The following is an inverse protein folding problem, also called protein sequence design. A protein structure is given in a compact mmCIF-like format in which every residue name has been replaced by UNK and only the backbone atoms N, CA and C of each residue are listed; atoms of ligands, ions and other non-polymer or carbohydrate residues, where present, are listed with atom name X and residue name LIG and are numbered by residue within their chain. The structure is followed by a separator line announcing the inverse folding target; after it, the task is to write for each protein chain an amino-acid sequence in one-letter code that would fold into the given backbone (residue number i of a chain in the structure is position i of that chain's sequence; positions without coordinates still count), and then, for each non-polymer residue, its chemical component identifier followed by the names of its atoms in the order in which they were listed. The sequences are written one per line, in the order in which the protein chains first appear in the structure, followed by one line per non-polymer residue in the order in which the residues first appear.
data_IF_349551352672
#
_entry.id   IF_349551352672
#
_cell.length_a   1.000
_cell.length_b   1.000
_cell.length_c   1.000
_cell.angle_alpha   90.00
_cell.angle_beta   90.00
_cell.angle_gamma   90.00
#
_symmetry.space_group_name_H-M   'P 1'
#
loop_
_entity.id
_entity.type
_entity.pdbx_description
1 polymer ?
#
# COMPACT_ATOMS: atom_id res chain seq x y z
N UNK A 1 -4.28 28.90 -10.26
CA UNK A 1 -3.19 28.83 -10.30
C UNK A 1 -2.41 26.81 -10.80
N UNK A 2 -2.40 26.43 -11.47
CA UNK A 2 -2.13 25.19 -12.15
C UNK A 2 -0.88 24.79 -10.62
N UNK A 3 -1.28 23.33 -10.51
CA UNK A 3 -0.38 22.72 -9.54
C UNK A 3 0.51 22.08 -10.75
N UNK A 4 1.72 22.22 -10.76
CA UNK A 4 2.87 21.72 -11.36
C UNK A 4 2.39 20.42 -11.15
N UNK A 5 2.04 19.38 -11.83
CA UNK A 5 2.26 17.79 -11.57
C UNK A 5 3.56 17.43 -10.80
N UNK A 6 3.31 16.88 -10.11
CA UNK A 6 5.03 16.41 -9.89
C UNK A 6 4.70 15.48 -11.00
N UNK A 7 6.51 15.87 -11.27
CA UNK A 7 7.03 14.93 -11.98
C UNK A 7 7.74 13.84 -11.85
N UNK A 8 7.03 12.78 -11.58
CA UNK A 8 7.43 11.72 -10.77
C UNK A 8 8.97 10.77 -11.89
N UNK A 9 9.14 11.36 -12.93
CA UNK A 9 10.54 10.88 -13.82
C UNK A 9 12.08 12.24 -13.41
N UNK A 10 11.42 13.08 -12.60
CA UNK A 10 12.86 13.54 -12.28
C UNK A 10 12.79 13.40 -9.98
N UNK A 11 12.29 11.66 -9.43
CA UNK A 11 12.13 12.17 -8.07
C UNK A 11 13.77 11.08 -7.68
N UNK A 12 14.23 11.95 -6.83
CA UNK A 12 15.68 11.56 -6.45
C UNK A 12 15.44 10.26 -5.24
N UNK A 13 15.56 9.49 -6.12
CA UNK A 13 15.53 7.83 -5.87
C UNK A 13 17.21 7.57 -5.15
N UNK A 14 17.94 8.13 -5.55
CA UNK A 14 18.76 7.39 -5.20
C UNK A 14 19.41 8.48 -3.56
N UNK A 15 18.41 9.67 -3.47
CA UNK A 15 18.56 9.86 -2.30
C UNK A 15 17.83 10.18 -1.41
N UNK A 16 16.57 8.93 -1.63
CA UNK A 16 15.66 8.60 -0.71
C UNK A 16 16.40 7.70 0.25
N UNK A 17 16.54 7.52 1.52
CA UNK A 17 17.44 6.94 2.68
C UNK A 17 16.89 5.30 2.47
N UNK A 18 15.56 5.36 2.24
CA UNK A 18 15.12 3.63 1.93
C UNK A 18 16.19 3.28 1.05
N UNK A 19 15.85 4.03 0.19
CA UNK A 19 16.59 3.39 -0.95
C UNK A 19 18.12 3.31 -0.89
N UNK A 20 18.35 4.29 -0.12
CA UNK A 20 20.70 4.02 0.25
C UNK A 20 20.60 3.28 1.15
N UNK A 21 19.45 2.82 2.40
CA UNK A 21 19.41 1.64 3.34
C UNK A 21 19.33 0.47 2.28
N UNK A 22 18.28 0.01 1.29
CA UNK A 22 18.29 -1.36 0.50
C UNK A 22 19.77 -1.40 -0.22
N UNK A 23 20.44 -0.08 -0.79
CA UNK A 23 21.26 -0.19 -1.62
C UNK A 23 22.74 -0.82 -0.77
N UNK A 24 23.00 0.01 0.15
CA UNK A 24 23.88 -0.07 1.02
C UNK A 24 24.17 -1.59 2.01
N UNK A 25 22.88 -2.06 1.55
CA UNK A 25 22.61 -3.51 2.34
C UNK A 25 22.90 -4.98 1.57
N UNK A 26 23.14 -4.32 0.27
CA UNK A 26 23.44 -4.93 -0.98
C UNK A 26 21.88 -5.64 -1.54
N UNK A 27 21.07 -4.91 -0.66
CA UNK A 27 19.59 -5.20 -1.45
C UNK A 27 19.15 -5.03 -2.47
N UNK A 28 18.05 -5.41 -3.39
CA UNK A 28 18.15 -5.30 -4.63
C UNK A 28 16.71 -4.19 -4.28
N UNK A 29 16.12 -3.01 -5.02
CA UNK A 29 15.43 -2.38 -5.34
C UNK A 29 14.31 -2.90 -6.51
N UNK A 30 13.08 -3.93 -6.73
CA UNK A 30 12.36 -4.26 -7.87
C UNK A 30 11.20 -2.88 -8.17
N UNK A 31 10.55 -2.72 -6.90
CA UNK A 31 9.50 -1.36 -7.92
C UNK A 31 9.66 -0.45 -6.64
N UNK A 32 8.88 0.82 -7.26
CA UNK A 32 8.28 2.12 -6.22
C UNK A 32 6.90 2.36 -6.65
N UNK A 33 6.39 2.23 -6.05
CA UNK A 33 4.93 2.63 -5.80
C UNK A 33 4.59 3.99 -5.08
N UNK A 34 3.79 4.65 -5.43
CA UNK A 34 2.75 5.79 -4.96
C UNK A 34 1.57 5.63 -3.96
N UNK A 35 1.49 5.52 -2.92
CA UNK A 35 0.33 5.14 -2.35
C UNK A 35 -0.13 6.60 -1.61
N UNK A 36 -1.29 6.30 -0.71
CA UNK A 36 -2.15 7.30 0.53
C UNK A 36 -2.81 8.31 -0.58
N UNK A 37 -2.75 9.91 -0.38
CA UNK A 37 -3.47 10.60 -1.16
C UNK A 37 -3.71 10.62 -2.80
N UNK A 38 -2.51 10.62 -3.33
CA UNK A 38 -2.62 10.57 -4.88
C UNK A 38 -2.62 9.44 -5.31
N UNK A 39 -2.57 7.98 -5.06
CA UNK A 39 -3.07 7.05 -5.54
C UNK A 39 -4.82 6.95 -5.46
N UNK A 40 -5.11 7.57 -4.20
CA UNK A 40 -6.86 7.99 -4.44
C UNK A 40 -7.28 9.18 -4.92
N UNK A 41 -6.45 10.09 -5.34
CA UNK A 41 -6.97 11.48 -6.54
C UNK A 41 -7.71 12.46 -5.04
N UNK A 42 -7.04 12.33 -4.11
CA UNK A 42 -7.34 13.32 -2.75
C UNK A 42 -6.03 14.17 -2.42
N UNK A 43 -5.13 14.26 -2.87
CA UNK A 43 -4.26 15.40 -2.94
C UNK A 43 -4.75 16.09 -2.70
N UNK A 44 -3.66 17.56 -1.84
CA UNK A 44 -3.94 18.77 -1.76
C UNK A 44 -2.30 18.91 -1.92
N UNK A 45 -2.12 20.47 -2.15
CA UNK A 45 -0.98 21.25 -1.78
C UNK A 45 0.12 21.36 -0.52
N UNK A 46 -0.83 20.65 0.22
CA UNK A 46 -0.29 19.74 1.63
C UNK A 46 0.35 18.75 2.02
N UNK A 47 -0.62 18.02 0.84
CA UNK A 47 -0.42 16.47 0.51
C UNK A 47 0.64 16.11 0.80
N UNK A 48 1.53 15.13 1.68
CA UNK A 48 2.79 14.33 1.58
C UNK A 48 2.81 13.29 0.26
N UNK A 49 4.16 12.86 -0.09
CA UNK A 49 4.05 12.07 -0.47
C UNK A 49 4.42 10.40 -0.62
N UNK A 50 3.32 9.68 -0.34
CA UNK A 50 3.70 8.44 0.65
C UNK A 50 4.63 7.42 -0.79
N UNK A 51 5.84 6.59 -0.49
CA UNK A 51 6.37 5.82 -1.50
C UNK A 51 6.41 4.61 -0.84
N UNK A 52 6.00 3.88 -1.61
CA UNK A 52 5.94 2.33 -0.91
C UNK A 52 7.47 1.42 -2.24
N UNK A 53 8.25 1.30 -0.84
CA UNK A 53 9.38 0.79 -1.68
C UNK A 53 9.19 -0.56 -1.62
N UNK A 54 9.57 -1.50 -2.97
CA UNK A 54 9.59 -3.03 -2.83
C UNK A 54 10.81 -3.38 -3.11
N UNK A 55 11.39 -4.37 -2.20
CA UNK A 55 13.14 -4.99 -2.34
C UNK A 55 12.68 -6.33 -1.77
N UNK A 56 14.11 -6.98 -2.41
CA UNK A 56 14.36 -8.46 -1.99
C UNK A 56 16.15 -8.39 -1.64
N UNK A 57 15.87 -9.23 -0.85
CA UNK A 57 17.18 -9.65 0.10
C UNK A 57 17.80 -11.16 -0.92
N UNK A 58 19.14 -11.02 -1.16
CA UNK A 58 19.56 -11.82 -2.05
C UNK A 58 19.41 -13.21 -1.59
N UNK A 59 18.80 -14.09 -2.54
CA UNK A 59 18.50 -15.55 -1.58
C UNK A 59 19.68 -16.35 -1.43
N UNK A 60 20.94 -16.10 -2.15
CA UNK A 60 21.97 -16.80 -1.20
C UNK A 60 22.25 -16.12 0.09
N UNK A 61 21.97 -15.08 0.81
CA UNK A 61 22.04 -14.73 2.44
C UNK A 61 20.83 -15.30 2.82
N UNK A 62 19.43 -15.64 2.16
CA UNK A 62 18.06 -16.57 3.05
C UNK A 62 18.58 -17.52 3.23
N UNK A 63 19.15 -18.47 2.58
CA UNK A 63 19.51 -19.85 2.14
C UNK A 63 20.90 -20.05 3.28
N UNK A 64 20.99 -19.00 3.76
CA UNK A 64 22.51 -18.77 4.48
C UNK A 64 22.40 -18.63 6.32
N UNK A 65 20.99 -18.68 6.34
CA UNK A 65 19.76 -17.79 7.33
C UNK A 65 20.75 -16.78 7.54
N UNK A 66 20.86 -15.64 6.86
CA UNK A 66 21.24 -14.89 7.62
C UNK A 66 19.53 -13.74 7.83
N UNK A 67 19.43 -12.94 8.94
CA UNK A 67 18.47 -12.04 9.23
C UNK A 67 18.70 -11.06 8.43
N UNK A 68 17.40 -10.53 8.42
CA UNK A 68 17.81 -9.08 7.49
C UNK A 68 15.50 -8.69 7.96
N UNK A 69 15.76 -7.34 8.06
CA UNK A 69 14.11 -7.02 8.55
C UNK A 69 13.54 -6.62 7.10
N UNK A 70 12.21 -7.27 7.51
CA UNK A 70 11.27 -7.19 6.51
C UNK A 70 10.98 -6.13 6.37
N UNK A 71 11.15 -4.75 6.69
CA UNK A 71 10.76 -3.62 6.72
C UNK A 71 11.85 -2.61 6.65
N UNK A 72 12.09 -1.61 6.07
CA UNK A 72 12.55 -0.46 6.17
C UNK A 72 11.89 0.59 6.66
N UNK A 73 12.52 1.42 7.77
CA UNK A 73 11.38 2.00 8.67
C UNK A 73 10.96 3.13 7.77
N UNK A 74 9.54 3.81 8.13
CA UNK A 74 8.96 4.84 7.86
C UNK A 74 10.02 6.55 7.89
N UNK A 75 10.40 7.00 6.64
CA UNK A 75 10.58 8.25 6.90
C UNK A 75 9.98 9.43 6.18
N UNK A 76 9.82 10.49 6.74
CA UNK A 76 9.46 11.85 6.32
C UNK A 76 10.64 12.67 5.81
N UNK A 77 10.31 13.22 4.59
CA UNK A 77 11.83 14.14 4.56
C UNK A 77 11.43 15.31 3.50
N UNK A 78 11.61 16.09 3.70
CA UNK A 78 11.25 17.82 2.92
C UNK A 78 11.83 17.75 1.69
N UNK A 79 11.79 18.45 0.55
CA UNK A 79 12.30 18.52 -0.68
C UNK A 79 11.78 19.42 -1.41
N UNK A 80 12.58 19.42 -2.22
CA UNK A 80 11.57 20.21 -3.75
C UNK A 80 10.49 19.34 -4.00
N UNK A 81 9.61 20.18 -4.18
CA UNK A 81 8.00 19.45 -4.54
C UNK A 81 7.27 18.75 -3.65
N UNK A 82 7.94 18.48 -2.23
CA UNK A 82 6.97 17.85 -1.68
C UNK A 82 7.93 17.48 0.23
N UNK A 83 6.66 16.96 0.82
CA UNK A 83 7.48 16.00 1.99
C UNK A 83 7.03 14.54 1.43
N UNK A 84 8.25 13.48 1.16
CA UNK A 84 8.32 12.70 0.84
C UNK A 84 8.14 11.40 2.14
N UNK A 85 7.21 10.56 2.01
CA UNK A 85 7.02 9.37 3.23
C UNK A 85 7.53 8.42 2.70
N UNK A 86 8.29 7.67 3.06
CA UNK A 86 8.89 6.74 2.22
C UNK A 86 9.23 5.63 3.23
N UNK A 87 8.84 4.24 2.75
CA UNK A 87 8.82 2.40 3.85
C UNK A 87 9.21 2.06 2.53
N UNK A 88 9.72 0.58 3.12
CA UNK A 88 10.78 -0.48 2.47
C UNK A 88 9.95 -1.67 2.96
N UNK A 89 9.42 -2.54 1.85
CA UNK A 89 9.05 -3.83 2.07
C UNK A 89 9.74 -4.80 1.64
N UNK A 90 10.37 -5.94 1.95
CA UNK A 90 11.21 -7.01 1.42
C UNK A 90 9.82 -7.80 0.70
N UNK A 91 10.14 -8.43 -0.32
CA UNK A 91 8.97 -9.21 -1.27
C UNK A 91 8.39 -10.28 -0.63
N UNK A 92 9.45 -10.82 0.56
CA UNK A 92 8.50 -12.17 0.82
C UNK A 92 7.67 -12.06 2.35
N UNK A 93 8.12 -10.41 2.85
CA UNK A 93 6.82 -9.94 3.58
C UNK A 93 5.63 -9.83 2.61
N UNK A 94 6.16 -8.57 2.16
CA UNK A 94 4.38 -8.22 0.75
C UNK A 94 3.96 -9.47 0.67
N UNK A 95 3.99 -10.66 0.50
CA UNK A 95 3.42 -11.73 -0.25
C UNK A 95 2.94 -12.35 1.19
N UNK A 96 3.42 -12.63 2.14
CA UNK A 96 3.41 -13.21 3.38
C UNK A 96 1.51 -12.41 3.57
N UNK A 97 1.54 -11.16 3.19
CA UNK A 97 0.31 -10.03 3.94
C UNK A 97 -0.71 -10.27 2.80
N UNK A 98 0.04 -10.25 1.41
CA UNK A 98 -1.27 -10.44 0.76
C UNK A 98 -1.75 -11.61 0.43
N UNK A 99 -1.14 -13.06 1.17
CA UNK A 99 -2.00 -14.05 1.65
C UNK A 99 -2.92 -14.33 2.75
N UNK A 100 -2.58 -13.38 3.66
CA UNK A 100 -3.59 -12.99 4.72
C UNK A 100 -4.64 -11.68 4.62
N UNK A 101 -4.38 -11.15 3.43
CA UNK A 101 -5.95 -9.96 2.75
C UNK A 101 -5.53 -8.66 3.41
N UNK A 102 -3.95 -8.40 3.39
CA UNK A 102 -3.91 -7.01 3.76
C UNK A 102 -3.96 -6.18 2.96
N UNK A 103 -4.57 -4.97 3.30
CA UNK A 103 -5.56 -3.67 2.35
C UNK A 103 -4.14 -3.23 1.99
N UNK A 104 -3.05 -2.51 2.72
CA UNK A 104 -2.01 -2.16 2.21
C UNK A 104 -0.82 -2.50 0.91
N UNK A 105 -1.08 -4.22 1.65
CA UNK A 105 -0.36 -5.29 0.57
C UNK A 105 -0.88 -4.90 -0.69
N UNK A 106 -2.01 -5.10 -0.67
CA UNK A 106 -3.10 -4.97 -2.07
C UNK A 106 -2.75 -3.98 -2.40
N UNK A 107 -2.71 -2.45 -1.74
CA UNK A 107 -3.02 -1.04 -2.37
C UNK A 107 -1.01 -0.96 -2.78
N UNK A 108 -0.24 -1.57 -1.94
CA UNK A 108 1.43 -1.35 -2.86
C UNK A 108 1.77 -2.06 -3.86
N UNK A 109 0.77 -3.16 -3.76
CA UNK A 109 1.00 -4.14 -5.46
C UNK A 109 0.67 -3.77 -6.43
N UNK A 110 -0.89 -3.32 -6.21
CA UNK A 110 -1.96 -2.34 -7.12
C UNK A 110 -2.09 -0.95 -7.33
N UNK A 111 -1.24 -0.23 -6.88
CA UNK A 111 -1.46 0.82 -7.05
C UNK A 111 -0.96 1.52 -8.64
N UNK A 112 -2.34 2.06 -8.64
CA UNK A 112 -1.99 2.73 -10.44
C UNK A 112 -0.68 3.69 -10.61
N UNK A 113 -0.41 4.03 -9.51
CA UNK A 113 0.79 5.22 -9.80
C UNK A 113 2.19 4.48 -9.14
N UNK A 114 3.25 3.82 -10.50
CA UNK A 114 4.21 3.09 -10.35
C UNK A 114 5.06 4.53 -10.65
N UNK A 115 6.08 4.89 -9.91
CA UNK A 115 7.16 5.50 -9.72
C UNK A 115 8.17 4.52 -10.68
N UNK A 116 8.63 3.45 -10.32
CA UNK A 116 10.20 2.76 -10.76
C UNK A 116 9.21 1.43 -11.20
N UNK A 117 8.55 1.36 -12.62
CA UNK A 117 7.93 -0.15 -12.27
C UNK A 117 8.89 -1.12 -12.66
N UNK A 118 8.81 -2.27 -13.15
CA UNK A 118 8.93 -3.57 -13.61
C UNK A 118 7.77 -4.20 -13.84
N UNK A 119 8.88 -5.67 -14.49
CA UNK A 119 7.96 -6.61 -15.07
C UNK A 119 7.39 -7.74 -13.63
N UNK A 120 8.18 -7.92 -12.27
CA UNK A 120 7.51 -8.55 -11.40
C UNK A 120 6.75 -7.52 -11.07
N UNK A 121 6.35 -6.46 -11.05
CA UNK A 121 5.49 -5.54 -10.16
C UNK A 121 3.91 -5.80 -11.07
N UNK A 122 4.15 -5.93 -12.52
CA UNK A 122 3.28 -5.77 -13.58
C UNK A 122 2.20 -7.25 -13.07
N UNK A 123 3.36 -8.47 -13.18
CA UNK A 123 3.22 -9.80 -12.60
C UNK A 123 2.52 -9.98 -10.98
N UNK A 124 2.98 -9.10 -10.39
CA UNK A 124 2.06 -9.33 -9.01
C UNK A 124 1.16 -8.68 -8.93
N UNK A 125 0.60 -7.68 -9.28
CA UNK A 125 -0.36 -6.88 -9.57
C UNK A 125 -1.52 -8.03 -10.35
N UNK A 126 -0.90 -8.37 -11.50
CA UNK A 126 -2.08 -9.36 -11.97
C UNK A 126 -2.53 -10.24 -10.96
N UNK A 127 -1.28 -10.89 -10.25
CA UNK A 127 -1.72 -11.86 -9.11
C UNK A 127 -2.68 -11.53 -8.24
N UNK A 128 -2.74 -10.69 -7.87
CA UNK A 128 -3.02 -9.73 -6.74
C UNK A 128 -4.70 -9.61 -7.53
N UNK A 129 -4.99 -9.09 -8.46
CA UNK A 129 -6.06 -9.15 -8.82
C UNK A 129 -6.81 -10.71 -9.16
N UNK A 130 -5.86 -11.37 -9.50
CA UNK A 130 -6.76 -12.55 -9.88
C UNK A 130 -7.24 -13.63 -8.46
N UNK A 131 -5.90 -12.89 -7.00
CA UNK A 131 -6.53 -13.80 -6.19
C UNK A 131 -7.40 -12.78 -4.98
N UNK A 132 -8.15 -12.01 -5.36
CA UNK A 132 -8.68 -11.38 -4.61
C UNK A 132 -9.54 -12.47 -3.54
N UNK A 133 -10.19 -12.15 -2.01
CA UNK A 133 -10.87 -12.85 -1.12
C UNK A 133 -11.53 -11.92 -0.33
N UNK A 134 -12.27 -12.72 0.73
CA UNK A 134 -12.99 -12.74 1.33
C UNK A 134 -12.25 -12.16 2.68
N UNK A 135 -11.13 -12.20 2.86
CA UNK A 135 -9.95 -12.34 4.21
C UNK A 135 -9.56 -10.86 4.46
N UNK A 136 -9.52 -10.59 3.35
CA UNK A 136 -9.28 -9.15 3.35
C UNK A 136 -10.24 -8.39 3.80
N UNK A 137 -11.61 -8.64 3.96
CA UNK A 137 -12.78 -7.83 4.54
C UNK A 137 -12.45 -7.20 5.68
N UNK A 138 -11.56 -8.30 7.11
CA UNK A 138 -11.21 -7.70 8.12
C UNK A 138 -9.81 -6.75 8.14
N UNK A 139 -9.03 -6.87 7.34
CA UNK A 139 -8.12 -5.71 7.15
C UNK A 139 -8.60 -4.10 6.66
N UNK A 140 -9.89 -4.33 5.76
CA UNK A 140 -10.48 -3.10 5.04
C UNK A 140 -10.71 -2.42 5.99
N UNK A 141 -12.08 -3.23 7.05
CA UNK A 141 -12.79 -2.83 8.41
C UNK A 141 -11.85 -2.50 9.31
N UNK A 142 -10.73 -2.75 9.61
CA UNK A 142 -9.90 -2.28 10.59
C UNK A 142 -9.26 -1.02 10.48
N UNK A 143 -8.97 -1.35 9.00
CA UNK A 143 -7.94 0.42 8.68
C UNK A 143 -9.54 1.68 8.58
N UNK A 144 -10.71 0.91 8.41
CA UNK A 144 -11.94 2.09 8.72
C UNK A 144 -12.36 2.32 9.68
N UNK A 145 -12.20 1.56 11.01
CA UNK A 145 -12.39 1.88 11.98
C UNK A 145 -10.94 2.59 13.16
N UNK A 146 -10.31 2.11 12.79
CA UNK A 146 -8.60 3.16 13.01
C UNK A 146 -9.14 4.70 12.86
N UNK A 147 -9.19 4.82 12.03
CA UNK A 147 -9.12 6.06 11.02
C UNK A 147 -10.55 7.15 11.78
N UNK A 148 -11.84 5.97 11.70
CA UNK A 148 -12.54 6.81 12.78
C UNK A 148 -12.46 7.03 13.94
N UNK A 149 -11.74 6.10 14.59
CA UNK A 149 -11.48 6.36 16.21
C UNK A 149 -10.33 7.39 16.34
N UNK A 150 -9.68 7.56 15.34
CA UNK A 150 -8.26 8.36 15.71
C UNK A 150 -8.76 9.87 15.41
N UNK A 151 -9.50 10.19 14.40
CA UNK A 151 -10.18 11.36 13.91
C UNK A 151 -11.23 12.13 14.81
N UNK A 152 -12.02 10.77 15.68
CA UNK A 152 -13.24 11.02 16.66
C UNK A 152 -12.11 11.39 17.74
N UNK A 153 -11.17 11.06 18.32
CA UNK A 153 -9.89 11.07 19.49
C UNK A 153 -9.57 12.90 19.25
N UNK A 154 -9.31 13.11 18.20
CA UNK A 154 -8.59 14.01 17.76
C UNK A 154 -10.07 15.15 17.75
N UNK A 155 -10.92 15.21 17.27
CA UNK A 155 -11.86 16.13 17.72
C UNK A 155 -12.28 16.36 19.12
N UNK A 156 -12.50 15.33 19.89
CA UNK A 156 -12.06 15.41 21.75
C UNK A 156 -11.35 16.59 22.38
N UNK A 157 -10.35 16.58 21.62
CA UNK A 157 -9.53 16.67 21.44
C UNK A 157 -9.14 18.70 20.94
N UNK A 158 -9.75 19.05 20.16
CA UNK A 158 -9.68 20.03 19.57
C UNK A 158 -11.14 20.77 19.91
N UNK A 159 -12.01 20.39 20.63
CA UNK A 159 -12.97 21.08 21.28
C UNK A 159 -12.25 22.04 21.83
N UNK A 160 -11.17 21.73 22.31
CA UNK A 160 -10.33 22.73 23.05
C UNK A 160 -9.60 23.50 22.44
N UNK A 161 -9.65 23.71 21.01
CA UNK A 161 -9.09 24.91 19.83
C UNK A 161 -7.97 24.59 19.34
N UNK A 162 -7.51 23.90 19.17
CA UNK A 162 -5.92 23.10 19.01
C UNK A 162 -6.12 22.68 17.76
N UNK A 163 -6.57 22.20 16.75
CA UNK A 163 -6.40 21.59 15.04
C UNK A 163 -7.95 22.26 14.40
N UNK A 164 -7.11 22.56 13.00
CA UNK A 164 -7.01 23.53 11.71
C UNK A 164 -8.24 22.73 10.95
N UNK A 165 -8.41 21.18 10.79
CA UNK A 165 -9.33 20.69 9.69
C UNK A 165 -9.78 19.06 10.10
N UNK A 166 -10.52 19.04 11.38
CA UNK A 166 -11.18 17.49 11.00
C UNK A 166 -11.66 17.13 9.59
N UNK A 167 -11.39 15.81 9.65
CA UNK A 167 -12.32 15.03 8.02
C UNK A 167 -11.39 14.58 7.38
N UNK A 168 -9.47 14.39 7.61
CA UNK A 168 -8.81 13.72 6.88
C UNK A 168 -9.11 11.81 6.96
N UNK A 169 -9.05 11.73 8.58
CA UNK A 169 -9.53 10.30 8.81
C UNK A 169 -10.59 9.77 8.57
N UNK A 170 -12.09 10.44 8.16
CA UNK A 170 -13.02 10.02 7.99
C UNK A 170 -13.30 9.69 6.36
N UNK A 171 -12.70 10.51 5.84
CA UNK A 171 -12.54 10.52 4.05
C UNK A 171 -11.16 8.89 3.92
N UNK A 172 -10.97 9.03 4.84
CA UNK A 172 -9.66 7.71 4.44
C UNK A 172 -10.33 6.34 5.01
N UNK A 173 -11.82 6.65 5.78
CA UNK A 173 -11.97 5.63 6.08
C UNK A 173 -13.08 5.07 5.56
N UNK A 174 -14.14 6.39 4.74
CA UNK A 174 -15.12 6.21 4.08
C UNK A 174 -14.53 5.32 2.14
N UNK A 175 -13.39 6.02 1.95
CA UNK A 175 -12.97 5.29 0.70
C UNK A 175 -12.06 4.15 0.65
N UNK A 176 -11.76 3.84 2.10
CA UNK A 176 -11.32 1.93 2.17
C UNK A 176 -12.70 1.24 2.12
N UNK A 177 -13.49 1.95 3.11
CA UNK A 177 -14.90 1.14 2.95
C UNK A 177 -15.39 1.45 1.26
N UNK A 178 -15.76 2.10 1.17
CA UNK A 178 -15.86 2.18 -0.06
C UNK A 178 -15.22 0.88 -1.27
N UNK A 179 -14.06 0.97 -1.54
CA UNK A 179 -12.79 -0.28 -2.10
C UNK A 179 -13.02 -1.38 -1.71
N UNK A 180 -13.43 -1.43 -0.41
CA UNK A 180 -13.49 -3.17 0.19
C UNK A 180 -15.15 -3.50 -0.56
N UNK A 181 -16.54 -2.41 -0.54
CA UNK A 181 -17.39 -2.82 -1.18
C UNK A 181 -17.29 -3.41 -2.14
N UNK A 182 -16.49 -2.60 -3.38
CA UNK A 182 -16.38 -2.69 -4.51
C UNK A 182 -15.54 -4.12 -5.08
N UNK A 183 -14.59 -4.46 -4.15
CA UNK A 183 -13.83 -5.47 -4.40
C UNK A 183 -14.56 -6.87 -3.89
N UNK A 184 -15.48 -7.18 -2.13
CA UNK A 184 -15.98 -7.94 -1.90
C UNK A 184 -17.53 -8.71 -2.92
N UNK A 185 -18.10 -7.09 -3.66
CA UNK A 185 -19.19 -7.45 -4.68
C UNK A 185 -18.89 -7.80 -5.80
N UNK A 186 -17.69 -6.77 -6.60
CA UNK A 186 -17.32 -6.89 -7.78
C UNK A 186 -16.11 -7.61 -8.55
N UNK A 187 -15.48 -8.04 -7.01
CA UNK A 187 -13.94 -9.03 -7.53
C UNK A 187 -12.74 -7.80 -8.23
N UNK A 188 -13.42 -6.23 -7.64
CA UNK A 188 -12.48 -5.30 -8.56
C UNK A 188 -11.59 -4.60 -7.76
N UNK A 189 -10.83 -4.09 -8.12
CA UNK A 189 -9.87 -2.74 -7.19
C UNK A 189 -10.25 -1.31 -7.84
N UNK A 190 -10.15 -0.78 -6.71
CA UNK A 190 -10.89 0.45 -7.46
C UNK A 190 -10.53 1.91 -6.31
N UNK A 191 -9.65 2.62 -7.07
CA UNK A 191 -8.98 3.55 -6.18
C UNK A 191 -10.29 4.99 -6.71
N UNK A 192 -11.67 5.01 -6.12
CA UNK A 192 -12.38 6.32 -6.38
C UNK A 192 -12.12 7.06 -5.16
N UNK A 193 -12.01 8.74 -5.51
CA UNK A 193 -11.73 9.80 -4.01
C UNK A 193 -13.25 9.74 -3.74
N UNK A 194 -13.14 10.27 -2.85
CA UNK A 194 -13.99 10.75 -1.55
C UNK A 194 -13.64 12.33 -1.56
N UNK A 195 -14.57 13.04 -2.02
CA UNK A 195 -14.01 14.78 -2.51
C UNK A 195 -15.05 15.17 -1.30
N UNK A 196 -15.76 14.84 -0.59
CA UNK A 196 -16.31 15.91 0.58
C UNK A 196 -15.92 15.04 1.89
N UNK A 197 -16.28 16.07 2.97
CA UNK A 197 -15.95 15.47 4.14
C UNK A 197 -17.86 14.89 4.90
N UNK A 198 -17.24 13.21 4.91
CA UNK A 198 -18.11 12.55 5.38
C UNK A 198 -18.87 12.78 6.99
N UNK A 199 -20.13 12.37 6.81
CA UNK A 199 -20.83 12.27 8.01
C UNK A 199 -20.73 11.13 9.29
N UNK A 200 -20.82 10.79 10.42
CA UNK A 200 -20.82 9.89 11.19
C UNK A 200 -22.04 8.70 10.20
N UNK A 201 -23.07 9.50 10.07
CA UNK A 201 -24.35 8.67 9.79
C UNK A 201 -23.85 7.74 8.34
N UNK A 202 -22.95 8.80 7.49
CA UNK A 202 -22.20 7.72 6.12
C UNK A 202 -21.39 6.66 6.35
N UNK A 203 -20.90 7.14 7.14
CA UNK A 203 -19.64 6.14 7.30
C UNK A 203 -20.43 4.98 8.37
N UNK A 204 -20.91 5.74 8.91
CA UNK A 204 -22.11 3.80 9.81
C UNK A 204 -23.08 2.81 8.80
N UNK A 205 -23.63 4.00 7.67
CA UNK A 205 -24.02 2.75 6.76
C UNK A 205 -23.26 2.55 5.88
N UNK A 206 -22.26 3.01 5.66
CA UNK A 206 -21.27 2.39 5.07
C UNK A 206 -20.66 1.34 5.67
N UNK A 207 -20.32 1.70 6.45
CA UNK A 207 -19.77 0.32 7.40
C UNK A 207 -20.70 -0.96 7.53
N UNK A 208 -22.12 -0.86 7.28
CA UNK A 208 -23.19 -1.99 7.47
C UNK A 208 -22.82 -2.68 6.05
N UNK A 209 -23.09 -1.74 4.54
CA UNK A 209 -23.05 -2.06 3.75
C UNK A 209 -21.21 -2.92 3.31
N UNK A 210 -20.38 -2.34 3.91
CA UNK A 210 -19.20 -3.29 4.13
C UNK A 210 -19.64 -4.55 4.61
N UNK A 211 -20.22 -4.70 5.97
CA UNK A 211 -20.68 -5.82 6.58
C UNK A 211 -21.71 -6.83 5.42
N UNK A 212 -21.99 -5.85 5.24
CA UNK A 212 -23.59 -6.66 3.81
C UNK A 212 -22.79 -7.57 2.55
N UNK A 213 -21.52 -6.84 2.55
CA UNK A 213 -21.02 -6.89 0.63
C UNK A 213 -19.94 -8.10 1.19
N UNK A 214 -19.68 -8.47 2.54
CA UNK A 214 -18.93 -9.40 3.40
C UNK A 214 -19.62 -10.87 3.42
N UNK A 215 -21.28 -10.46 3.67
CA UNK A 215 -22.18 -11.67 4.23
C UNK A 215 -22.09 -12.24 2.66
N UNK A 216 -22.57 -11.56 1.32
CA UNK A 216 -22.96 -11.69 0.41
C UNK A 216 -21.28 -11.89 -0.83
N UNK A 217 -20.19 -11.81 -0.53
CA UNK A 217 -19.43 -12.07 -1.31
C UNK A 217 -19.47 -13.52 -1.77
N UNK A 218 -18.65 -13.64 -3.27
CA UNK A 218 -18.78 -14.47 -4.04
C UNK A 218 -17.20 -15.09 -4.07
N UNK A 219 -16.56 -14.14 -3.35
CA UNK A 219 -14.81 -14.28 -3.41
C UNK A 219 -14.61 -15.81 -2.52
N UNK A 220 -13.47 -16.36 -2.76
CA UNK A 220 -13.18 -17.53 -2.00
C UNK A 220 -12.57 -16.70 -1.05
N UNK A 221 -13.06 -17.60 0.58
CA UNK A 221 -12.35 -17.27 1.62
C UNK A 221 -11.12 -16.76 1.73
N UNK A 222 -10.10 -17.48 1.41
CA UNK A 222 -8.99 -17.75 1.34
C UNK A 222 -8.37 -17.07 0.06
N UNK A 223 -7.03 -16.68 -0.46
CA UNK A 223 -6.40 -16.40 -2.02
C UNK A 223 -5.85 -17.72 -2.00
N UNK A 224 -5.21 -17.90 -3.21
CA UNK A 224 -4.81 -19.10 -3.45
C UNK A 224 -3.05 -19.02 -3.11
N UNK A 225 -2.39 -19.66 -1.91
CA UNK A 225 -1.23 -19.26 -1.82
C UNK A 225 0.25 -19.50 -2.62
N UNK A 226 -0.24 -20.93 -3.16
CA UNK A 226 0.14 -21.18 -4.33
C UNK A 226 0.99 -20.41 -5.12
N UNK A 227 0.13 -19.88 -5.64
CA UNK A 227 0.13 -19.04 -6.46
C UNK A 227 1.21 -17.99 -6.61
N UNK A 228 1.12 -17.34 -5.06
CA UNK A 228 1.97 -16.29 -4.88
C UNK A 228 3.47 -16.79 -3.85
N UNK A 229 3.15 -18.17 -3.59
CA UNK A 229 4.35 -18.66 -3.02
C UNK A 229 5.44 -19.14 -4.25
N UNK A 230 4.85 -20.00 -5.49
CA UNK A 230 5.41 -20.13 -6.85
C UNK A 230 5.98 -18.53 -7.16
N UNK A 231 5.21 -17.85 -7.26
CA UNK A 231 5.88 -16.69 -7.57
C UNK A 231 7.02 -15.84 -6.91
N UNK A 232 6.93 -15.82 -5.88
CA UNK A 232 8.19 -15.68 -4.97
C UNK A 232 9.28 -16.16 -5.12
N UNK A 233 8.75 -17.85 -5.10
CA UNK A 233 10.08 -18.91 -5.89
C UNK A 233 10.41 -18.55 -6.96
N UNK A 234 9.82 -18.61 -8.24
CA UNK A 234 10.82 -17.70 -9.30
C UNK A 234 11.18 -16.48 -9.27
N UNK A 235 11.04 -15.86 -8.51
CA UNK A 235 11.90 -14.54 -8.30
C UNK A 235 13.04 -14.75 -7.80
N UNK A 236 13.07 -15.68 -6.44
CA UNK A 236 14.40 -16.00 -5.89
C UNK A 236 15.11 -16.95 -6.58
N UNK A 237 14.63 -17.66 -7.73
CA UNK A 237 15.24 -18.56 -8.34
C UNK A 237 16.16 -17.70 -9.39
N UNK A 238 15.56 -17.20 -10.58
CA UNK A 238 15.94 -15.54 -11.63
C UNK A 238 16.90 -15.27 -10.69
N UNK A 239 17.34 -14.56 -9.54
CA UNK A 239 17.99 -13.70 -8.81
C UNK A 239 19.02 -14.48 -8.45
N UNK A 240 18.70 -15.84 -8.33
CA UNK A 240 20.20 -16.46 -8.09
C UNK A 240 21.02 -16.91 -9.44
N UNK A 241 20.29 -16.93 -10.15
CA UNK A 241 21.08 -17.52 -11.96
C UNK A 241 21.59 -16.38 -12.41
N UNK A 242 20.53 -15.19 -12.04
CA UNK A 242 21.51 -13.87 -12.54
C UNK A 242 23.03 -13.27 -11.89
N UNK A 243 22.87 -14.05 -10.33
CA UNK A 243 23.99 -13.86 -9.57
C UNK A 243 24.76 -14.79 -10.02
N UNK A 244 24.59 -15.60 -10.27
CA UNK A 244 25.72 -16.94 -10.77
C UNK A 244 26.50 -16.29 -12.31
N UNK A 245 25.36 -15.86 -12.81
CA UNK A 245 26.30 -15.51 -14.37
C UNK A 245 27.70 -14.03 -14.39
N UNK A 246 27.22 -13.39 -13.17
CA UNK A 246 28.61 -12.37 -12.43
C UNK A 246 29.77 -13.08 -11.94
N UNK A 247 29.70 -14.13 -11.48
CA UNK A 247 31.06 -15.09 -11.00
C UNK A 247 31.86 -15.27 -12.22
#
# INVERSE_FOLDING_TARGET
MMIEQIDFEDLPISELKAAQTVKGRGMRIQYISCVGSHMWKMENETSDIDLVMIYTVPTRRILRGEKFPATIRQEMVARRGGIYDTLGWEIGHLIDLLIKGNINAIWYATSPLVIMPSALQEELSAIVQANLCRESYHSIKGMAESQIESETGQLKLSGAGLVKRPGKGYRTALRSINFGIELLREARISYEPVMHDPTHEELKEGMNQLDEAYRQSMLPDLPDEDQFRDFLLRQRLKEMDEDAGKD
#
